data_IF_923930248242
#
_entry.id   IF_923930248242
#
_cell.length_a   1.000
_cell.length_b   1.000
_cell.length_c   1.000
_cell.angle_alpha   90.00
_cell.angle_beta   90.00
_cell.angle_gamma   90.00
#
_symmetry.space_group_name_H-M   'P 1'
#
loop_
_entity.id
_entity.type
_entity.pdbx_description
1 polymer ?
#
# COMPACT_ATOMS: atom_id res chain seq x y z
N UNK A 1 59.86 -47.08 -14.34
CA UNK A 1 58.97 -47.31 -14.50
C UNK A 1 57.95 -46.61 -13.91
N UNK A 2 58.07 -45.49 -14.27
CA UNK A 2 57.17 -44.32 -13.86
C UNK A 2 55.66 -44.02 -14.69
N UNK A 3 54.22 -43.48 -13.95
CA UNK A 3 53.51 -43.40 -14.74
C UNK A 3 51.96 -43.97 -14.20
N UNK A 4 52.18 -42.95 -12.53
CA UNK A 4 50.40 -43.73 -11.80
C UNK A 4 49.63 -42.36 -11.50
N UNK A 5 50.37 -41.11 -11.23
CA UNK A 5 49.56 -40.04 -10.42
C UNK A 5 48.98 -39.07 -10.88
N UNK A 6 48.39 -39.31 -12.64
CA UNK A 6 48.38 -37.79 -12.73
C UNK A 6 46.60 -37.95 -13.08
N UNK A 7 46.20 -38.82 -12.36
CA UNK A 7 44.45 -39.28 -12.66
C UNK A 7 43.81 -38.80 -11.51
N UNK A 8 44.70 -38.45 -10.12
CA UNK A 8 42.97 -38.41 -8.65
C UNK A 8 43.01 -37.16 -8.79
N UNK A 9 43.96 -36.10 -9.00
CA UNK A 9 43.72 -34.55 -8.63
C UNK A 9 42.57 -34.31 -9.08
N UNK A 10 42.69 -34.61 -10.72
CA UNK A 10 41.33 -34.17 -11.61
C UNK A 10 40.15 -34.86 -11.10
N UNK A 11 39.56 -35.52 -10.12
CA UNK A 11 38.80 -35.84 -9.56
C UNK A 11 38.41 -35.71 -8.87
N UNK A 12 39.30 -34.73 -7.91
CA UNK A 12 38.48 -33.55 -6.89
C UNK A 12 37.95 -32.68 -7.34
N UNK A 13 38.89 -31.52 -8.22
CA UNK A 13 38.37 -30.54 -8.33
C UNK A 13 36.42 -30.83 -9.03
N UNK A 14 36.79 -30.75 -10.00
CA UNK A 14 35.18 -31.90 -10.55
C UNK A 14 33.88 -32.01 -9.52
N UNK A 15 34.79 -32.60 -8.32
CA UNK A 15 33.74 -33.35 -7.23
C UNK A 15 33.54 -32.11 -6.57
N UNK A 16 34.64 -31.17 -6.10
CA UNK A 16 33.91 -29.97 -5.10
C UNK A 16 33.34 -28.63 -5.82
N UNK A 17 33.83 -28.50 -7.18
CA UNK A 17 32.42 -27.90 -8.13
C UNK A 17 30.97 -28.23 -7.82
N UNK A 18 30.67 -29.78 -8.52
CA UNK A 18 29.80 -30.80 -7.91
C UNK A 18 28.94 -30.24 -6.50
N UNK A 19 29.13 -30.33 -5.65
CA UNK A 19 29.04 -30.38 -4.11
C UNK A 19 28.83 -28.46 -3.86
N UNK A 20 29.46 -28.34 -4.18
CA UNK A 20 29.04 -26.62 -4.15
C UNK A 20 28.00 -26.54 -5.20
N UNK A 21 28.24 -26.89 -6.07
CA UNK A 21 26.58 -26.95 -6.89
C UNK A 21 25.52 -27.40 -6.44
N UNK A 22 25.27 -28.01 -5.94
CA UNK A 22 24.30 -28.91 -5.16
C UNK A 22 23.93 -28.39 -4.20
N UNK A 23 24.79 -27.77 -3.02
CA UNK A 23 24.59 -27.03 -2.07
C UNK A 23 23.78 -25.37 -2.68
N UNK A 24 24.50 -24.71 -3.63
CA UNK A 24 23.94 -23.72 -4.11
C UNK A 24 22.42 -23.78 -4.71
N UNK A 25 22.52 -24.80 -5.06
CA UNK A 25 20.58 -25.79 -5.86
C UNK A 25 19.75 -25.95 -4.38
N UNK A 26 20.79 -26.58 -3.12
CA UNK A 26 19.90 -26.58 -1.73
C UNK A 26 19.51 -25.23 -1.25
N UNK A 27 20.16 -24.68 -1.72
CA UNK A 27 20.08 -23.09 -0.39
C UNK A 27 19.12 -21.89 -1.17
N UNK A 28 19.14 -22.40 -2.85
CA UNK A 28 17.92 -21.44 -3.97
C UNK A 28 16.68 -21.79 -3.59
N UNK A 29 16.87 -23.43 -3.67
CA UNK A 29 15.23 -24.09 -3.27
C UNK A 29 14.96 -23.52 -1.94
N UNK A 30 15.91 -23.44 -0.59
CA UNK A 30 15.55 -22.98 0.57
C UNK A 30 15.07 -21.34 0.64
N UNK A 31 15.40 -20.57 0.06
CA UNK A 31 15.23 -19.31 -0.18
C UNK A 31 14.19 -19.04 -1.17
N UNK A 32 13.57 -19.83 -2.20
CA UNK A 32 12.52 -19.77 -2.68
C UNK A 32 11.11 -19.98 -1.83
N UNK A 33 11.47 -21.23 -1.05
CA UNK A 33 10.60 -21.69 0.08
C UNK A 33 10.49 -20.68 1.17
N UNK A 34 11.24 -19.61 1.64
CA UNK A 34 10.99 -18.84 2.63
C UNK A 34 10.66 -17.58 2.05
N UNK A 35 10.75 -17.56 1.11
CA UNK A 35 9.88 -15.99 0.82
C UNK A 35 8.49 -16.47 0.21
N UNK A 36 8.19 -17.90 -0.20
CA UNK A 36 7.01 -18.39 -0.57
C UNK A 36 6.04 -18.23 1.18
N UNK A 37 6.83 -17.93 2.22
CA UNK A 37 6.71 -18.47 3.50
C UNK A 37 6.23 -17.03 3.99
N UNK A 38 7.09 -16.00 3.70
CA UNK A 38 7.25 -14.91 3.96
C UNK A 38 5.89 -14.10 2.94
N UNK A 39 6.10 -13.86 1.87
CA UNK A 39 4.91 -13.50 0.89
C UNK A 39 3.65 -14.01 1.34
N UNK A 40 3.39 -15.32 1.99
CA UNK A 40 2.00 -15.67 2.16
C UNK A 40 1.35 -15.18 3.63
N UNK A 41 2.82 -14.73 4.47
CA UNK A 41 2.51 -13.95 5.71
C UNK A 41 2.06 -12.70 5.82
N UNK A 42 2.99 -11.75 4.92
CA UNK A 42 2.37 -10.67 4.06
C UNK A 42 0.76 -10.37 3.47
N UNK A 43 0.91 -11.00 2.59
CA UNK A 43 -0.52 -11.36 2.32
C UNK A 43 -1.79 -11.17 3.11
N UNK A 44 -1.49 -12.35 3.90
CA UNK A 44 -2.55 -12.92 5.00
C UNK A 44 -2.61 -11.25 5.86
N UNK A 45 -1.27 -10.90 6.45
CA UNK A 45 -1.82 -9.45 7.04
C UNK A 45 -2.07 -8.58 6.46
N UNK A 46 -1.50 -8.14 5.10
CA UNK A 46 -2.84 -7.34 4.55
C UNK A 46 -3.84 -7.15 3.80
N UNK A 47 -4.38 -9.06 4.29
CA UNK A 47 -5.85 -9.39 4.53
C UNK A 47 -6.81 -8.94 5.26
N UNK A 48 -6.08 -9.26 6.30
CA UNK A 48 -6.32 -8.98 8.30
C UNK A 48 -6.49 -7.72 8.00
N UNK A 49 -5.31 -6.94 7.83
CA UNK A 49 -5.11 -5.18 7.86
C UNK A 49 -6.66 -4.60 6.92
N UNK A 50 -6.85 -4.88 5.92
CA UNK A 50 -7.63 -4.81 5.04
C UNK A 50 -8.95 -4.81 5.26
N UNK A 51 -9.51 -5.53 5.75
CA UNK A 51 -10.77 -6.23 6.49
C UNK A 51 -11.05 -5.43 7.52
N UNK A 52 -10.27 -5.17 8.71
CA UNK A 52 -10.11 -4.03 9.88
C UNK A 52 -9.96 -2.86 9.00
N UNK A 53 -9.53 -2.18 7.89
CA UNK A 53 -9.42 -1.04 7.55
C UNK A 53 -10.76 -0.86 6.83
N UNK A 54 -11.30 -1.62 6.17
CA UNK A 54 -12.48 -1.59 5.55
C UNK A 54 -13.96 -1.29 6.44
N UNK A 55 -13.74 -2.02 7.91
CA UNK A 55 -14.71 -2.34 8.58
C UNK A 55 -14.68 -1.31 9.39
N UNK A 56 -13.77 -0.71 9.80
CA UNK A 56 -13.25 0.91 10.75
C UNK A 56 -13.86 1.82 9.59
N UNK A 57 -13.87 2.21 8.62
CA UNK A 57 -13.34 3.01 7.39
C UNK A 57 -15.63 3.19 7.39
N UNK A 58 -15.66 1.94 7.55
CA UNK A 58 -17.48 1.93 7.26
C UNK A 58 -18.45 2.27 8.41
N UNK A 59 -17.91 1.55 10.06
CA UNK A 59 -17.86 2.20 11.30
C UNK A 59 -17.97 3.72 11.33
N UNK A 60 -16.57 4.11 11.28
CA UNK A 60 -16.52 5.89 11.43
C UNK A 60 -17.21 6.44 10.32
N UNK A 61 -17.58 5.85 8.96
CA UNK A 61 -18.97 6.43 7.90
C UNK A 61 -20.21 6.57 8.48
N UNK A 62 -20.60 5.39 9.87
CA UNK A 62 -22.07 5.47 10.11
C UNK A 62 -22.15 6.68 11.61
N UNK A 63 -21.08 6.02 11.89
CA UNK A 63 -20.86 7.47 13.11
C UNK A 63 -21.43 8.84 13.11
N UNK A 64 -20.28 8.76 11.76
CA UNK A 64 -20.37 10.45 10.96
C UNK A 64 -22.01 10.74 10.56
N UNK A 65 -22.40 10.08 9.99
CA UNK A 65 -24.20 10.06 9.54
C UNK A 65 -24.77 9.92 10.76
N UNK A 66 -24.73 9.50 11.93
CA UNK A 66 -25.66 9.30 13.04
C UNK A 66 -25.42 10.64 13.78
N UNK A 67 -24.38 11.38 13.82
CA UNK A 67 -24.09 12.68 14.03
C UNK A 67 -24.43 13.48 12.98
N UNK A 68 -24.53 13.69 12.07
CA UNK A 68 -25.43 14.09 11.08
C UNK A 68 -26.92 14.19 11.17
N UNK A 69 -27.63 13.05 11.64
CA UNK A 69 -28.87 12.77 11.88
C UNK A 69 -28.72 13.38 13.27
N UNK A 70 -28.65 13.29 14.29
CA UNK A 70 -28.41 14.12 15.60
C UNK A 70 -28.22 15.90 15.46
N UNK A 71 -27.57 16.14 14.55
CA UNK A 71 -27.76 17.76 14.22
C UNK A 71 -28.90 18.37 13.78
N UNK A 72 -29.69 17.39 12.62
CA UNK A 72 -30.50 17.63 12.31
C UNK A 72 -31.87 17.75 12.71
N UNK A 73 -31.96 16.64 14.19
CA UNK A 73 -33.04 16.46 15.24
C UNK A 73 -32.73 18.16 16.05
N UNK A 74 -31.86 18.27 16.83
CA UNK A 74 -31.21 18.86 17.29
C UNK A 74 -31.83 20.29 16.49
N UNK A 75 -31.19 20.82 15.59
CA UNK A 75 -31.24 22.16 14.79
C UNK A 75 -32.58 22.51 14.71
N UNK A 76 -33.45 20.88 13.94
CA UNK A 76 -34.88 21.16 13.64
C UNK A 76 -35.89 21.36 15.19
N UNK A 77 -35.73 21.27 16.08
CA UNK A 77 -36.20 21.08 17.11
C UNK A 77 -36.07 22.63 17.46
N UNK A 78 -34.50 22.40 17.75
CA UNK A 78 -34.25 24.01 18.83
C UNK A 78 -34.35 25.29 17.74
N UNK A 79 -33.90 25.27 16.81
CA UNK A 79 -34.03 26.49 15.63
C UNK A 79 -35.13 26.74 14.46
N UNK A 80 -36.07 25.11 14.06
CA UNK A 80 -36.60 25.21 13.20
C UNK A 80 -38.20 25.17 13.46
N UNK A 81 -38.15 25.11 14.55
CA UNK A 81 -39.41 24.56 15.42
C UNK A 81 -40.25 23.72 15.05
N UNK A 82 -39.44 22.32 14.95
CA UNK A 82 -40.00 21.14 14.58
C UNK A 82 -39.65 20.92 12.60
N UNK A 83 -39.56 21.74 12.13
CA UNK A 83 -39.13 21.76 11.13
C UNK A 83 -37.92 21.12 10.10
N UNK A 84 -37.63 19.80 10.66
CA UNK A 84 -36.26 18.92 10.52
C UNK A 84 -35.93 18.94 9.14
N UNK A 85 -36.94 19.23 8.38
CA UNK A 85 -36.31 19.03 6.55
C UNK A 85 -35.58 20.08 6.34
N UNK A 86 -35.66 21.75 6.95
CA UNK A 86 -35.29 22.54 6.96
C UNK A 86 -33.88 22.71 7.15
N UNK A 87 -33.75 22.11 8.63
CA UNK A 87 -32.46 21.74 9.47
C UNK A 87 -31.49 20.86 8.34
N UNK A 88 -31.98 19.46 8.09
CA UNK A 88 -31.68 18.61 7.28
C UNK A 88 -30.67 19.35 5.42
N UNK A 89 -31.97 20.40 5.14
CA UNK A 89 -31.36 20.90 3.88
C UNK A 89 -30.14 22.02 4.17
N UNK A 90 -30.59 22.54 4.77
CA UNK A 90 -29.37 23.77 5.51
C UNK A 90 -28.04 23.09 5.64
N UNK A 91 -27.83 21.54 6.43
CA UNK A 91 -26.99 21.22 6.43
C UNK A 91 -26.30 20.55 5.73
N UNK A 92 -27.03 19.84 4.71
CA UNK A 92 -26.48 19.33 3.66
C UNK A 92 -25.83 20.49 2.54
N UNK A 93 -26.31 21.39 2.49
CA UNK A 93 -25.83 22.87 1.51
C UNK A 93 -24.33 23.00 2.54
N UNK A 94 -24.51 23.26 3.87
CA UNK A 94 -23.05 23.46 4.74
C UNK A 94 -22.15 22.09 4.33
N UNK A 95 -22.18 20.97 4.43
CA UNK A 95 -21.68 20.21 4.27
C UNK A 95 -21.26 19.27 3.40
N UNK A 96 -22.28 20.08 2.17
CA UNK A 96 -21.89 19.75 0.78
C UNK A 96 -21.14 20.70 -0.01
N UNK A 97 -21.07 21.88 0.36
CA UNK A 97 -20.23 23.41 0.31
C UNK A 97 -18.97 22.83 0.54
N UNK A 98 -18.66 22.93 2.07
CA UNK A 98 -17.47 22.16 2.69
C UNK A 98 -16.79 20.83 2.09
N UNK A 99 -17.54 19.78 1.70
CA UNK A 99 -16.90 18.59 0.59
C UNK A 99 -16.64 19.47 -0.87
N UNK A 100 -17.50 19.76 -0.91
CA UNK A 100 -16.65 20.05 -2.61
C UNK A 100 -15.76 21.26 -2.62
N UNK A 101 -15.50 21.91 -1.46
CA UNK A 101 -14.35 22.93 -1.68
C UNK A 101 -13.05 21.75 -1.25
N UNK A 102 -12.99 21.07 0.18
CA UNK A 102 -12.00 19.67 -0.01
C UNK A 102 -11.42 18.99 -1.43
N UNK A 103 -12.84 18.54 -2.23
CA UNK A 103 -12.61 17.72 -3.00
C UNK A 103 -11.74 18.57 -3.89
N UNK A 104 -12.32 19.80 -4.58
CA UNK A 104 -11.00 20.73 -5.32
C UNK A 104 -10.07 20.75 -4.92
N UNK A 105 -9.55 21.26 -3.40
CA UNK A 105 -8.27 21.10 -2.89
C UNK A 105 -7.72 20.04 -2.93
N UNK A 106 -7.99 18.77 -2.78
CA UNK A 106 -7.46 17.46 -2.66
C UNK A 106 -7.04 17.04 -4.46
N UNK A 107 -8.00 17.44 -5.11
CA UNK A 107 -7.84 16.82 -6.45
C UNK A 107 -6.59 18.21 -7.34
N UNK A 108 -6.78 19.04 -7.03
CA UNK A 108 -5.52 20.39 -7.52
C UNK A 108 -4.20 19.50 -6.62
N UNK A 109 -4.35 19.02 -5.36
CA UNK A 109 -3.07 18.94 -4.59
C UNK A 109 -2.61 17.47 -5.58
N UNK A 110 -3.31 16.71 -6.30
CA UNK A 110 -3.26 15.30 -6.72
C UNK A 110 -2.83 15.68 -8.41
N UNK A 111 -3.07 16.90 -8.62
CA UNK A 111 -2.83 16.91 -9.91
C UNK A 111 -1.27 15.96 -10.70
N UNK A 112 -1.44 16.11 -11.73
CA UNK A 112 -0.02 15.32 -12.29
C UNK A 112 0.80 16.32 -12.49
N UNK A 113 0.35 17.76 -12.60
CA UNK A 113 1.51 18.79 -12.89
C UNK A 113 2.32 18.93 -11.30
N UNK A 114 1.51 18.50 -9.95
CA UNK A 114 2.40 18.53 -8.60
C UNK A 114 2.94 17.08 -8.67
N UNK A 115 2.48 15.96 -9.28
CA UNK A 115 3.01 14.48 -8.73
C UNK A 115 4.37 14.54 -9.96
N UNK A 116 4.93 15.28 -10.61
CA UNK A 116 5.91 15.08 -11.00
C UNK A 116 7.44 15.43 -10.39
N UNK A 117 7.83 14.22 -10.09
CA UNK A 117 9.41 14.40 -9.07
C UNK A 117 10.30 15.28 -9.98
N UNK A 118 10.34 16.59 -10.22
CA UNK A 118 11.30 17.75 -10.79
C UNK A 118 12.61 17.70 -10.56
N UNK A 119 13.00 16.86 -8.97
CA UNK A 119 13.94 16.25 -8.92
C UNK A 119 14.62 14.94 -9.41
N UNK A 120 13.98 14.13 -9.49
CA UNK A 120 14.50 12.61 -9.88
C UNK A 120 13.90 13.48 -11.49
N UNK A 121 13.95 14.03 -12.03
CA UNK A 121 13.86 13.99 -13.77
C UNK A 121 15.10 15.20 -14.18
N UNK A 122 14.92 16.24 -12.91
CA UNK A 122 16.52 16.88 -13.22
C UNK A 122 17.77 16.18 -12.96
N UNK A 123 17.62 15.65 -11.68
CA UNK A 123 18.97 14.31 -11.94
C UNK A 123 19.16 13.04 -12.76
N UNK A 124 18.14 12.51 -13.40
CA UNK A 124 18.19 11.62 -14.68
C UNK A 124 18.96 13.05 -16.42
N UNK A 125 18.20 14.41 -16.42
CA UNK A 125 18.68 15.24 -17.47
C UNK A 125 20.32 15.84 -17.38
N UNK A 126 20.70 15.56 -16.14
CA UNK A 126 22.07 16.04 -15.46
C UNK A 126 22.99 14.81 -15.98
N UNK A 127 22.04 13.80 -15.67
CA UNK A 127 23.45 12.45 -15.97
C UNK A 127 23.54 11.94 -17.74
N UNK A 128 22.55 12.61 -18.57
CA UNK A 128 22.09 12.42 -19.54
C UNK A 128 23.21 13.49 -20.97
N UNK A 129 23.54 14.88 -20.08
CA UNK A 129 24.01 15.66 -20.77
C UNK A 129 25.31 15.62 -20.57
N UNK A 130 26.09 14.98 -20.12
CA UNK A 130 27.57 14.95 -19.12
C UNK A 130 28.16 13.55 -19.55
#
# INVERSE_FOLDING_TARGET
MKMASASQTNRGVGQLLREVAEDGAHLARQEVQLARIEFAQIARDIGKGTVLAVAAAMLGLLTVQMLVFGFVLLLGEALFRGHYWIAAFVLTLILGGVSFYLLKRGTALLSPKNIKPEQTLATLRRHKDG
#
